data_IF_531656775518
#
_entry.id   IF_531656775518
#
_cell.length_a   1.000
_cell.length_b   1.000
_cell.length_c   1.000
_cell.angle_alpha   90.00
_cell.angle_beta   90.00
_cell.angle_gamma   90.00
#
_symmetry.space_group_name_H-M   'P 1'
#
loop_
_entity.id
_entity.type
_entity.pdbx_description
1 polymer ?
#
# COMPACT_ATOMS: atom_id res chain seq x y z
N UNK A 1 15.12 4.74 12.30
CA UNK A 1 13.52 3.92 12.08
C UNK A 1 12.78 5.41 11.26
N UNK A 2 11.53 4.79 10.57
CA UNK A 2 10.69 6.02 10.06
C UNK A 2 9.62 5.79 10.46
N UNK A 3 9.20 6.58 10.87
CA UNK A 3 7.36 6.74 10.95
C UNK A 3 6.81 6.18 10.48
N UNK A 4 5.68 5.56 10.28
CA UNK A 4 4.83 5.40 9.80
C UNK A 4 2.95 5.42 10.62
N UNK A 5 2.15 6.13 9.65
CA UNK A 5 2.39 6.45 7.92
C UNK A 5 3.16 7.84 7.99
N UNK A 6 3.80 8.33 6.85
CA UNK A 6 4.71 9.63 7.02
C UNK A 6 5.20 9.23 5.59
N UNK A 7 5.35 10.80 5.21
CA UNK A 7 5.72 11.20 3.90
C UNK A 7 7.31 10.38 3.61
N UNK A 8 8.06 10.15 4.86
CA UNK A 8 8.91 9.75 4.58
C UNK A 8 9.27 8.15 4.23
N UNK A 9 8.21 7.79 4.99
CA UNK A 9 8.31 6.07 4.57
C UNK A 9 7.82 6.01 2.96
N UNK A 10 6.58 6.64 2.92
CA UNK A 10 6.12 6.47 1.14
C UNK A 10 7.19 7.05 -0.27
N UNK A 11 7.91 7.54 0.36
CA UNK A 11 9.15 8.18 -0.40
C UNK A 11 10.06 6.73 -0.66
N UNK A 12 10.56 6.40 0.57
CA UNK A 12 11.26 5.01 1.04
C UNK A 12 10.68 3.52 0.36
N UNK A 13 9.71 3.76 0.32
CA UNK A 13 8.63 2.54 -0.24
C UNK A 13 8.58 2.56 -1.85
N UNK A 14 8.88 3.67 -2.55
CA UNK A 14 8.73 3.97 -3.85
C UNK A 14 10.58 3.27 -4.25
N UNK A 15 11.18 4.42 -3.85
CA UNK A 15 13.13 3.39 -4.32
C UNK A 15 13.09 2.15 -3.91
N UNK A 16 12.74 1.72 -2.77
CA UNK A 16 12.76 -0.13 -2.70
C UNK A 16 11.72 -0.73 -3.16
N UNK A 17 10.93 0.01 -3.99
CA UNK A 17 10.47 -1.16 -4.81
C UNK A 17 10.43 -1.26 -6.04
N UNK A 18 11.14 0.31 -6.87
CA UNK A 18 11.68 -0.07 -7.96
C UNK A 18 13.03 -0.68 -8.12
N UNK A 19 13.22 -0.94 -6.70
CA UNK A 19 14.93 -2.03 -7.02
C UNK A 19 14.57 -3.56 -7.18
N UNK A 20 12.87 -3.70 -6.70
CA UNK A 20 12.41 -5.33 -6.45
C UNK A 20 12.00 -5.56 -7.89
N UNK A 21 12.89 -6.31 -8.22
CA UNK A 21 13.01 -7.18 -9.79
C UNK A 21 11.90 -8.39 -9.77
N UNK A 22 11.39 -8.58 -8.50
CA UNK A 22 10.28 -9.86 -8.75
C UNK A 22 9.33 -9.39 -8.39
N UNK A 23 9.35 -8.08 -7.98
CA UNK A 23 7.99 -7.07 -8.35
C UNK A 23 7.98 -6.63 -9.35
N UNK A 24 8.82 -6.20 -9.84
CA UNK A 24 8.72 -5.56 -11.72
C UNK A 24 8.23 -6.84 -12.27
N UNK A 25 8.34 -7.94 -12.61
CA UNK A 25 7.94 -9.27 -13.03
C UNK A 25 7.07 -9.50 -12.85
N UNK A 26 6.74 -9.65 -11.74
CA UNK A 26 4.93 -9.81 -11.47
C UNK A 26 3.81 -9.06 -11.97
N UNK A 27 4.27 -7.76 -11.59
CA UNK A 27 3.51 -6.50 -11.91
C UNK A 27 3.42 -6.31 -13.63
N UNK A 28 4.21 -6.45 -14.28
CA UNK A 28 4.53 -5.97 -15.67
C UNK A 28 3.39 -5.75 -16.61
N UNK A 29 2.43 -6.57 -16.76
CA UNK A 29 1.12 -6.12 -17.29
C UNK A 29 -0.04 -5.03 -15.94
N UNK A 30 0.42 -4.72 -15.44
CA UNK A 30 -0.50 -3.99 -14.30
C UNK A 30 -0.61 -2.46 -14.65
N UNK A 31 -1.78 -1.50 -14.58
CA UNK A 31 -1.83 -0.20 -15.01
C UNK A 31 -2.80 -0.06 -14.09
N UNK A 32 -2.69 0.85 -12.87
CA UNK A 32 -3.73 1.54 -12.08
C UNK A 32 -3.31 2.31 -11.11
N UNK A 33 -3.29 3.45 -10.70
CA UNK A 33 -2.90 4.17 -9.21
C UNK A 33 -3.79 4.05 -8.38
N UNK A 34 -3.22 4.10 -6.93
CA UNK A 34 -4.06 3.54 -6.01
C UNK A 34 -4.11 5.22 -4.84
N UNK A 35 -5.18 5.15 -4.17
CA UNK A 35 -5.16 5.52 -2.95
C UNK A 35 -5.14 4.71 -1.65
N UNK A 36 -3.92 4.63 -0.79
CA UNK A 36 -3.91 3.84 -0.10
C UNK A 36 -4.62 4.69 1.20
N UNK A 37 -5.81 4.45 2.06
CA UNK A 37 -6.29 5.72 3.05
C UNK A 37 -6.40 4.22 4.60
N UNK A 38 -5.20 5.48 5.16
CA UNK A 38 -5.01 4.66 7.03
C UNK A 38 -5.93 5.26 7.75
N UNK A 39 -7.26 4.51 8.09
CA UNK A 39 -8.27 5.02 8.94
C UNK A 39 -7.75 5.37 9.93
N UNK A 40 -8.55 5.96 11.21
CA UNK A 40 -7.83 6.81 12.41
C UNK A 40 -8.07 5.21 13.45
N UNK A 41 -7.44 5.24 14.53
CA UNK A 41 -7.54 3.86 14.93
C UNK A 41 -6.28 3.79 16.59
N UNK A 42 -6.44 3.44 17.30
CA UNK A 42 -5.52 3.06 18.46
C UNK A 42 -4.18 3.36 18.02
N UNK A 43 -3.64 4.67 18.37
CA UNK A 43 -2.36 4.88 18.05
C UNK A 43 -2.03 5.83 17.06
N UNK A 44 -3.00 6.20 16.00
CA UNK A 44 -3.15 7.52 15.13
C UNK A 44 -4.42 8.42 15.49
N UNK A 45 -3.95 9.37 15.52
CA UNK A 45 -4.82 10.47 16.03
C UNK A 45 -6.07 11.32 14.24
N UNK A 46 -5.37 10.68 13.49
CA UNK A 46 -5.61 11.12 11.94
C UNK A 46 -5.35 10.45 10.84
N UNK A 47 -6.36 10.62 9.83
CA UNK A 47 -6.07 9.70 8.99
C UNK A 47 -5.49 10.18 7.70
N UNK A 48 -4.17 8.70 7.36
CA UNK A 48 -3.48 9.42 6.18
C UNK A 48 -3.87 8.87 5.16
N UNK A 49 -3.47 9.45 3.83
CA UNK A 49 -3.86 8.85 2.55
C UNK A 49 -2.59 8.84 1.52
N UNK A 50 -2.20 7.84 1.34
CA UNK A 50 -1.37 7.91 0.25
C UNK A 50 -1.58 7.84 -1.59
N UNK A 51 -1.14 8.49 -2.46
CA UNK A 51 -1.28 8.24 -3.64
C UNK A 51 -0.27 7.40 -4.28
N UNK A 52 -0.31 6.41 -4.66
CA UNK A 52 0.81 5.82 -5.13
C UNK A 52 0.52 5.30 -6.95
N UNK A 53 1.20 5.39 -7.85
CA UNK A 53 0.52 5.59 -9.13
C UNK A 53 1.96 4.19 -9.69
N UNK A 54 1.00 3.13 -9.74
CA UNK A 54 1.98 1.63 -10.51
C UNK A 54 1.55 1.51 -11.69
N UNK A 55 2.72 1.24 -12.77
CA UNK A 55 2.28 1.28 -14.03
C UNK A 55 3.26 0.09 -14.60
N UNK A 56 2.90 -1.17 -15.09
CA UNK A 56 3.95 -2.22 -15.64
C UNK A 56 5.61 -2.12 -14.89
N UNK A 57 4.96 -3.04 -13.86
CA UNK A 57 6.18 -2.97 -12.46
C UNK A 57 7.07 -1.85 -12.00
N UNK A 58 6.71 -0.39 -12.41
CA UNK A 58 6.98 0.16 -11.92
C UNK A 58 6.49 1.16 -10.76
N UNK A 59 6.81 1.91 -10.28
CA UNK A 59 6.33 3.06 -9.25
C UNK A 59 7.04 4.08 -9.96
N UNK A 60 5.90 4.99 -10.38
CA UNK A 60 6.05 6.23 -10.90
C UNK A 60 5.98 7.23 -10.14
N UNK A 61 5.45 7.31 -9.09
CA UNK A 61 4.99 8.39 -8.48
C UNK A 61 4.40 7.25 -6.76
N UNK A 62 4.51 7.90 -5.67
CA UNK A 62 4.43 7.78 -4.41
C UNK A 62 4.62 8.74 -3.10
N UNK A 63 3.35 8.78 -2.64
CA UNK A 63 3.35 10.23 -1.81
C UNK A 63 2.41 10.80 -0.63
N UNK A 64 2.01 11.44 0.04
CA UNK A 64 0.73 12.13 0.57
C UNK A 64 0.33 12.30 -0.75
N UNK A 65 -1.46 11.95 -0.90
CA UNK A 65 -2.33 12.94 -1.63
C UNK A 65 -2.39 13.90 -1.20
N UNK A 66 -2.98 15.01 -2.42
CA UNK A 66 -3.68 15.81 -2.38
C UNK A 66 -4.94 16.18 -2.11
N UNK A 67 -5.55 16.96 -1.29
CA UNK A 67 -7.11 16.66 -1.12
C UNK A 67 -7.94 16.95 -2.33
N UNK A 68 -8.85 15.72 -2.67
CA UNK A 68 -9.68 15.54 -3.33
C UNK A 68 -9.24 14.54 -4.38
N UNK A 69 -7.25 14.19 -4.22
CA UNK A 69 -7.24 13.55 -5.60
C UNK A 69 -7.83 12.21 -5.73
N UNK A 70 -7.64 11.42 -6.86
CA UNK A 70 -8.89 10.62 -7.03
C UNK A 70 -7.57 9.46 -7.79
N UNK A 71 -7.86 8.09 -8.35
CA UNK A 71 -7.53 7.15 -8.58
C UNK A 71 -8.34 6.12 -8.72
N UNK A 72 -7.86 5.12 -9.80
CA UNK A 72 -8.40 3.85 -10.28
C UNK A 72 -9.22 3.25 -9.29
N UNK A 73 -8.00 3.10 -8.84
CA UNK A 73 -8.67 2.30 -6.60
C UNK A 73 -8.28 2.68 -5.41
N UNK A 74 -9.21 2.87 -4.79
CA UNK A 74 -8.93 3.29 -3.28
C UNK A 74 -8.88 2.00 -2.64
N UNK A 75 -8.27 1.70 -1.80
CA UNK A 75 -7.76 0.44 -0.81
C UNK A 75 -7.63 0.91 0.58
N UNK A 76 -8.64 0.93 1.59
CA UNK A 76 -9.30 1.38 2.78
C UNK A 76 -8.91 0.91 3.83
N UNK A 77 -8.68 0.76 4.63
CA UNK A 77 -8.56 -0.15 6.18
C UNK A 77 -8.35 0.86 7.29
N UNK A 78 -8.27 0.36 8.40
CA UNK A 78 -7.67 1.22 9.98
C UNK A 78 -6.26 0.99 9.96
N UNK A 79 -5.96 1.90 10.47
CA UNK A 79 -4.39 1.71 10.67
C UNK A 79 -3.79 -0.04 11.63
N UNK A 80 -4.55 -0.04 12.85
CA UNK A 80 -4.31 -1.46 12.97
C UNK A 80 -3.77 -2.99 11.90
N UNK A 81 -4.80 -2.84 10.76
CA UNK A 81 -4.13 -3.66 9.66
C UNK A 81 -3.50 -2.82 8.49
N UNK A 82 -2.93 -2.06 8.72
CA UNK A 82 -2.16 -1.33 8.01
C UNK A 82 -0.54 -2.10 8.41
N UNK A 83 -0.53 -1.59 9.97
CA UNK A 83 0.38 -2.16 10.96
C UNK A 83 0.80 -3.57 10.86
N UNK A 84 -0.43 -4.58 10.84
CA UNK A 84 -0.15 -5.90 10.66
C UNK A 84 0.18 -6.27 8.60
N UNK A 85 -0.23 -5.52 8.00
CA UNK A 85 0.23 -5.86 7.03
C UNK A 85 1.68 -5.39 6.61
N UNK A 86 2.10 -4.12 7.17
CA UNK A 86 3.26 -3.79 6.91
C UNK A 86 4.50 -4.79 7.48
N UNK A 87 4.24 -5.10 8.63
CA UNK A 87 4.91 -6.21 9.46
C UNK A 87 4.82 -7.52 8.76
N UNK A 88 3.80 -8.00 7.77
CA UNK A 88 4.21 -9.22 7.07
C UNK A 88 3.02 -10.09 7.78
N UNK A 89 2.21 -9.61 8.53
CA UNK A 89 1.62 -10.80 9.20
C UNK A 89 0.00 -10.88 8.90
N UNK A 90 -0.35 -9.86 7.99
CA UNK A 90 -1.36 -9.99 6.87
C UNK A 90 -1.53 -9.74 5.51
N UNK A 91 -1.96 -11.08 4.88
CA UNK A 91 -2.20 -10.60 3.45
C UNK A 91 -2.85 -9.35 3.21
N UNK A 92 -2.76 -8.78 2.39
CA UNK A 92 -3.61 -7.25 2.22
C UNK A 92 -5.12 -7.86 1.39
N UNK A 93 -4.58 -8.82 0.55
CA UNK A 93 -5.77 -9.86 -0.42
C UNK A 93 -6.75 -10.66 0.70
N UNK A 94 -6.01 -10.94 1.59
CA UNK A 94 -6.57 -11.86 2.44
C UNK A 94 -7.63 -11.31 3.12
N UNK A 95 -7.03 -10.01 3.88
CA UNK A 95 -7.43 -8.79 4.38
C UNK A 95 -8.68 -7.86 3.92
N UNK A 96 -8.64 -7.85 2.56
CA UNK A 96 -9.93 -7.35 2.17
C UNK A 96 -10.95 -8.76 2.05
N UNK A 97 -10.71 -9.96 1.51
CA UNK A 97 -11.73 -10.89 1.39
C UNK A 97 -12.33 -10.53 2.59
N UNK A 98 -11.75 -10.95 4.17
CA UNK A 98 -12.42 -11.20 5.08
C UNK A 98 -12.90 -9.29 5.51
N UNK A 99 -12.88 -8.66 5.03
CA UNK A 99 -13.47 -7.11 5.45
C UNK A 99 -12.76 -6.37 5.99
N UNK A 100 -11.79 -7.00 6.37
CA UNK A 100 -10.55 -6.09 7.29
C UNK A 100 -10.11 -4.46 6.26
N UNK A 101 -10.14 -4.78 5.06
CA UNK A 101 -10.17 -3.56 3.83
C UNK A 101 -11.21 -3.45 3.11
N UNK A 102 -11.62 -2.50 2.60
CA UNK A 102 -12.29 -2.08 1.66
C UNK A 102 -11.65 -1.80 0.34
N UNK A 103 -11.96 -2.43 -0.74
CA UNK A 103 -11.81 -1.71 -2.45
C UNK A 103 -12.86 -0.88 -3.08
N UNK A 104 -12.54 0.30 -3.57
CA UNK A 104 -13.46 0.97 -4.50
C UNK A 104 -12.78 0.95 -5.86
N UNK A 105 -13.60 0.25 -7.30
CA UNK A 105 -12.58 0.00 -7.70
C UNK A 105 -13.25 -1.53 -8.28
N UNK A 106 -12.56 -2.28 -9.25
CA UNK A 106 -12.38 -3.51 -10.30
C UNK A 106 -12.30 -4.46 -9.06
N UNK A 107 -12.65 -4.88 -8.22
CA UNK A 107 -11.91 -6.33 -7.21
C UNK A 107 -11.51 -7.20 -7.49
N UNK A 108 -12.41 -7.80 -8.61
CA UNK A 108 -11.54 -8.97 -9.30
C UNK A 108 -10.16 -8.96 -9.87
N UNK A 109 -10.32 -7.60 -10.63
CA UNK A 109 -8.69 -7.17 -11.22
C UNK A 109 -7.88 -6.89 -10.35
N UNK A 110 -7.82 -6.64 -8.52
CA UNK A 110 -6.90 -6.62 -7.49
C UNK A 110 -6.77 -8.36 -7.10
N UNK A 111 -7.71 -8.87 -7.00
CA UNK A 111 -7.90 -10.63 -6.60
C UNK A 111 -6.70 -11.24 -7.67
N UNK A 112 -6.83 -10.95 -8.29
CA UNK A 112 -5.77 -11.62 -9.50
C UNK A 112 -4.58 -11.44 -9.73
N UNK A 113 -4.02 -10.24 -8.86
CA UNK A 113 -2.64 -9.90 -8.49
C UNK A 113 -2.39 -10.21 -7.29
N UNK A 114 -2.15 -11.50 -6.39
CA UNK A 114 -1.82 -11.78 -5.45
C UNK A 114 -0.10 -11.92 -5.64
N UNK A 115 0.51 -12.07 -6.60
CA UNK A 115 2.29 -12.04 -6.96
C UNK A 115 2.37 -10.86 -6.07
N UNK A 116 2.03 -9.56 -6.84
CA UNK A 116 2.21 -8.67 -6.98
C UNK A 116 2.40 -7.81 -5.81
N UNK A 117 0.70 -8.33 -5.13
CA UNK A 117 0.79 -7.62 -4.04
C UNK A 117 1.07 -8.37 -2.62
N UNK A 118 1.95 -9.27 -2.79
CA UNK A 118 3.21 -10.32 -2.17
C UNK A 118 4.69 -9.73 -1.95
N UNK A 119 4.40 -9.11 -2.98
CA UNK A 119 6.17 -8.13 -3.29
C UNK A 119 5.66 -7.26 -2.75
N UNK A 120 4.56 -6.55 -2.92
CA UNK A 120 3.97 -5.79 -2.12
C UNK A 120 4.67 -5.13 -0.42
N UNK A 121 4.30 -6.21 -0.04
CA UNK A 121 4.40 -6.44 1.45
C UNK A 121 5.94 -6.60 1.51
N UNK A 122 6.73 -7.86 0.66
CA UNK A 122 7.87 -7.89 1.09
C UNK A 122 8.80 -6.85 0.49
N UNK A 123 8.43 -5.70 -0.07
CA UNK A 123 9.40 -4.52 0.11
C UNK A 123 9.02 -3.34 1.08
N UNK A 124 7.81 -3.41 1.54
CA UNK A 124 7.43 -2.94 2.83
C UNK A 124 8.02 -3.31 3.92
N UNK A 125 7.82 -4.56 4.16
CA UNK A 125 8.61 -5.17 4.99
C UNK A 125 10.28 -4.74 5.48
N UNK A 126 10.96 -4.33 4.27
CA UNK A 126 12.27 -4.22 4.14
C UNK A 126 12.82 -2.70 4.93
N UNK A 127 11.83 -1.88 5.15
CA UNK A 127 11.91 -0.45 5.27
C UNK A 127 11.60 -0.30 7.12
N UNK A 128 12.63 -0.18 7.75
CA UNK A 128 12.36 -0.30 9.36
C UNK A 128 11.38 0.57 9.81
N UNK A 129 10.74 -0.04 10.20
CA UNK A 129 8.87 1.08 10.75
C UNK A 129 8.90 1.61 11.96
N UNK A 130 8.71 2.71 12.60
CA UNK A 130 8.31 3.46 13.63
C UNK A 130 7.27 3.62 13.59
N UNK A 131 6.19 2.58 14.85
CA UNK A 131 4.12 2.85 14.72
C UNK A 131 4.38 3.52 15.91
N UNK A 132 3.20 4.18 15.60
CA UNK A 132 1.98 4.89 16.93
C UNK A 132 1.75 3.88 17.69
N UNK A 133 1.66 3.54 18.70
CA UNK A 133 0.62 3.03 20.11
C UNK A 133 1.41 2.21 19.86
#
# INVERSE_FOLDING_TARGET
MVRFPSEEWISLFKEELNKNTAYKDAAKDWEGDFLFVITQDNGLKHEAVYYVDLWHGICRDARLAKPKEKAAFVFKGPYTNWKSVIRGELDPLRGLIRGLFTIDGDSKVILDQAKAAQELVNTAKMIPAEFEG
#
